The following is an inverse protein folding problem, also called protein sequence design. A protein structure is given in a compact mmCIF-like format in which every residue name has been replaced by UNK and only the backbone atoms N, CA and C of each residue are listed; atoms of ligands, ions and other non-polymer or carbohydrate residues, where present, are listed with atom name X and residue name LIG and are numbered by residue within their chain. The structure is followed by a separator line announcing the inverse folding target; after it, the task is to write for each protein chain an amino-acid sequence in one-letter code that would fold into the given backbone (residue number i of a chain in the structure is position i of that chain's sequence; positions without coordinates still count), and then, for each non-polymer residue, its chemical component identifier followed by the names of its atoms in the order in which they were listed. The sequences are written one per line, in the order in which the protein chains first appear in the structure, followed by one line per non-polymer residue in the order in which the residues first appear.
data_IF_086227639386
#
_entry.id   IF_086227639386
#
_cell.length_a   1.000
_cell.length_b   1.000
_cell.length_c   1.000
_cell.angle_alpha   90.00
_cell.angle_beta   90.00
_cell.angle_gamma   90.00
#
_symmetry.space_group_name_H-M   'P 1'
#
loop_
_entity.id
_entity.type
_entity.pdbx_description
1 polymer ?
#
# COMPACT_ATOMS: atom_id res chain seq x y z
N UNK A 1 10.95 30.00 -17.53
CA UNK A 1 10.91 28.67 -17.85
C UNK A 1 11.21 27.34 -17.17
N UNK A 2 12.80 27.78 -16.18
CA UNK A 2 13.14 26.46 -15.67
C UNK A 2 12.58 26.32 -14.32
N UNK A 3 11.83 26.78 -13.74
CA UNK A 3 11.34 26.41 -12.26
C UNK A 3 10.12 25.56 -12.16
N UNK A 4 9.40 25.23 -13.19
CA UNK A 4 8.38 24.37 -13.74
C UNK A 4 8.90 22.25 -13.34
N UNK A 5 10.26 22.48 -14.08
CA UNK A 5 10.90 21.34 -14.00
C UNK A 5 11.37 20.89 -12.61
N UNK A 6 11.34 21.64 -11.92
CA UNK A 6 12.11 21.59 -10.89
C UNK A 6 10.76 21.08 -9.24
N UNK A 7 9.88 21.51 -9.39
CA UNK A 7 8.39 21.23 -8.99
C UNK A 7 7.84 19.73 -9.41
N UNK A 8 7.93 19.80 -10.38
CA UNK A 8 7.24 18.48 -11.46
C UNK A 8 8.08 17.13 -10.90
N UNK A 9 9.89 17.30 -10.55
CA UNK A 9 10.81 16.62 -10.45
C UNK A 9 10.18 16.10 -8.87
N UNK A 10 9.93 16.84 -7.92
CA UNK A 10 9.95 16.43 -6.30
C UNK A 10 8.94 15.91 -6.08
N UNK A 11 7.47 16.01 -6.75
CA UNK A 11 6.28 15.95 -6.65
C UNK A 11 6.39 14.40 -6.91
N UNK A 12 6.89 14.22 -8.53
CA UNK A 12 7.21 13.04 -8.96
C UNK A 12 7.89 11.89 -7.46
N UNK A 13 9.16 12.60 -7.15
CA UNK A 13 10.10 11.67 -6.45
C UNK A 13 8.87 11.67 -5.11
N UNK A 14 8.75 12.22 -4.20
CA UNK A 14 7.58 12.12 -3.24
C UNK A 14 6.60 10.56 -3.27
N UNK A 15 5.77 11.29 -4.99
CA UNK A 15 5.30 9.90 -5.05
C UNK A 15 5.74 8.37 -5.35
N UNK A 16 7.09 8.52 -5.69
CA UNK A 16 7.87 6.97 -5.87
C UNK A 16 8.21 6.96 -4.61
N UNK A 17 8.65 7.58 -3.68
CA UNK A 17 9.05 7.12 -2.18
C UNK A 17 7.92 6.71 -1.88
N UNK A 18 6.51 6.76 -1.31
CA UNK A 18 5.44 6.73 -0.98
C UNK A 18 4.74 5.65 -1.64
N UNK A 19 4.75 5.14 -3.33
CA UNK A 19 4.77 3.70 -3.49
C UNK A 19 5.66 3.02 -3.66
N UNK A 20 6.84 3.57 -3.24
CA UNK A 20 8.13 2.63 -3.12
C UNK A 20 8.05 1.54 -1.11
N UNK A 21 7.49 2.64 -1.10
CA UNK A 21 7.74 1.92 0.72
C UNK A 21 6.49 1.12 0.99
N UNK A 22 5.30 1.36 0.23
CA UNK A 22 3.87 0.85 0.29
C UNK A 22 4.24 -0.48 0.06
N UNK A 23 5.07 -0.69 -1.44
CA UNK A 23 5.00 -1.94 -1.92
C UNK A 23 6.00 -3.09 -1.51
N UNK A 24 7.39 -2.52 -0.79
CA UNK A 24 8.37 -3.00 0.08
C UNK A 24 7.40 -3.60 1.45
N UNK A 25 6.13 -2.96 2.00
CA UNK A 25 5.45 -3.39 3.05
C UNK A 25 4.67 -4.35 2.60
N UNK A 26 3.71 -4.21 1.81
CA UNK A 26 2.80 -5.39 1.41
C UNK A 26 3.22 -6.56 0.01
N UNK A 27 4.18 -5.96 -0.58
CA UNK A 27 4.59 -7.45 -1.63
C UNK A 27 4.99 -8.49 -0.83
N UNK A 28 5.81 -8.49 0.68
CA UNK A 28 6.26 -9.48 0.95
C UNK A 28 5.49 -9.96 2.03
N UNK A 29 4.41 -9.25 2.86
CA UNK A 29 3.44 -9.76 3.74
C UNK A 29 2.45 -10.41 2.88
N UNK A 30 1.93 -9.98 1.42
CA UNK A 30 0.73 -10.65 0.99
C UNK A 30 1.31 -11.73 -0.08
N UNK A 31 2.80 -12.12 -0.12
CA UNK A 31 4.03 -13.17 -0.89
C UNK A 31 3.82 -14.22 0.00
N UNK A 32 3.93 -13.61 1.45
CA UNK A 32 4.54 -14.84 2.36
C UNK A 32 3.03 -15.55 1.99
N UNK A 33 2.01 -14.88 2.94
CA UNK A 33 0.80 -15.89 3.07
C UNK A 33 -0.18 -16.44 1.93
N UNK A 34 0.23 -15.79 0.33
CA UNK A 34 0.03 -16.66 -0.28
C UNK A 34 0.61 -17.82 -0.77
N UNK A 35 1.56 -17.88 -0.70
CA UNK A 35 2.65 -18.87 -0.65
C UNK A 35 2.56 -19.85 0.16
N UNK A 36 2.45 -19.39 1.77
CA UNK A 36 1.92 -20.86 3.22
C UNK A 36 0.70 -21.45 2.98
N UNK A 37 -0.22 -20.72 2.12
CA UNK A 37 -1.65 -21.54 1.55
C UNK A 37 -1.39 -22.83 0.83
N UNK A 38 0.10 -23.16 0.28
CA UNK A 38 0.97 -24.44 -0.23
C UNK A 38 0.04 -24.59 -1.74
N UNK A 39 -0.86 -23.84 -1.92
CA UNK A 39 -1.96 -24.29 -4.12
C UNK A 39 -1.15 -23.32 -4.72
N UNK A 40 -0.78 -22.06 -4.17
CA UNK A 40 0.14 -21.13 -5.29
C UNK A 40 1.72 -21.37 -6.06
N UNK A 41 1.74 -21.26 -7.44
CA UNK A 41 2.96 -21.22 -7.47
C UNK A 41 3.45 -19.69 -7.39
N UNK A 42 5.07 -19.74 -7.03
CA UNK A 42 6.08 -19.01 -6.67
C UNK A 42 5.44 -17.47 -7.66
N UNK A 43 5.20 -17.55 -8.56
CA UNK A 43 5.53 -16.72 -9.73
C UNK A 43 3.95 -15.78 -9.46
N UNK A 44 2.86 -16.92 -9.54
CA UNK A 44 1.39 -16.67 -9.38
C UNK A 44 1.30 -15.78 -7.74
N UNK A 45 2.02 -16.35 -7.04
CA UNK A 45 1.27 -15.42 -5.84
C UNK A 45 2.32 -13.93 -6.11
N UNK A 46 3.51 -13.77 -6.15
CA UNK A 46 4.36 -12.93 -6.32
C UNK A 46 3.41 -11.85 -7.56
N UNK A 47 2.96 -12.49 -8.41
CA UNK A 47 2.29 -11.70 -9.38
C UNK A 47 1.13 -11.15 -8.66
N UNK A 48 0.26 -11.67 -7.76
CA UNK A 48 -0.95 -11.56 -7.68
C UNK A 48 -0.69 -9.98 -6.22
N UNK A 49 0.15 -10.50 -5.43
CA UNK A 49 1.34 -9.46 -4.12
C UNK A 49 1.28 -8.19 -4.92
N UNK A 50 2.07 -8.01 -6.24
CA UNK A 50 2.42 -6.85 -7.07
C UNK A 50 1.22 -5.89 -7.77
N UNK A 51 0.64 -6.86 -8.05
CA UNK A 51 -1.06 -6.25 -8.61
C UNK A 51 -2.04 -6.04 -7.39
N UNK A 52 -1.79 -6.36 -6.05
CA UNK A 52 -1.83 -5.81 -5.00
C UNK A 52 -1.91 -4.57 -4.72
N UNK A 53 -0.74 -4.30 -4.56
CA UNK A 53 0.14 -3.10 -3.89
C UNK A 53 -0.10 -2.05 -4.99
N UNK A 54 0.25 -2.09 -6.09
CA UNK A 54 -0.42 -1.36 -7.36
C UNK A 54 -1.76 -0.86 -7.89
N UNK A 55 -2.96 -1.71 -6.60
CA UNK A 55 -4.16 -1.42 -7.18
C UNK A 55 -4.38 -0.26 -5.58
N UNK A 56 -4.15 -0.83 -4.63
CA UNK A 56 -4.14 -0.47 -3.25
C UNK A 56 -3.43 0.71 -3.18
N UNK A 57 -2.30 1.38 -3.96
CA UNK A 57 -1.58 2.33 -4.12
C UNK A 57 -2.94 3.36 -4.83
N UNK A 58 -3.25 2.75 -6.17
CA UNK A 58 -4.12 3.77 -6.64
C UNK A 58 -5.08 4.27 -5.49
N UNK A 59 -5.71 3.47 -5.14
CA UNK A 59 -6.71 3.45 -4.17
C UNK A 59 -6.45 4.53 -3.07
N UNK A 60 -5.44 4.27 -2.27
CA UNK A 60 -4.64 5.55 -1.33
C UNK A 60 -4.56 6.80 -2.64
N UNK A 61 -4.16 7.00 -3.38
CA UNK A 61 -4.00 8.67 -3.83
C UNK A 61 -5.32 9.23 -4.30
N UNK A 62 -6.43 8.58 -4.26
CA UNK A 62 -8.23 8.80 -4.80
C UNK A 62 -8.62 9.32 -2.88
N UNK A 63 -8.62 8.08 -2.23
CA UNK A 63 -9.30 7.67 -1.35
C UNK A 63 -8.60 8.26 0.06
N UNK A 64 -7.02 8.55 0.18
CA UNK A 64 -6.43 9.49 1.19
C UNK A 64 -6.86 10.62 1.93
N UNK A 65 -6.84 11.42 0.66
CA UNK A 65 -6.72 12.73 1.18
C UNK A 65 -7.66 13.60 1.98
N UNK A 66 -8.40 12.81 2.55
CA UNK A 66 -9.98 12.98 3.44
C UNK A 66 -10.11 11.93 4.08
N UNK A 67 -9.33 11.16 4.56
CA UNK A 67 -9.97 10.08 5.43
C UNK A 67 -8.90 9.64 6.41
N UNK A 68 -8.94 9.14 7.58
CA UNK A 68 -8.48 8.90 8.87
C UNK A 68 -7.64 7.77 9.02
N UNK A 69 -6.40 7.51 9.31
CA UNK A 69 -5.41 6.09 9.47
C UNK A 69 -6.04 5.11 9.56
N UNK A 70 -7.21 4.74 10.01
CA UNK A 70 -8.19 3.55 10.43
C UNK A 70 -9.12 3.35 9.19
N UNK A 71 -9.32 4.31 8.71
CA UNK A 71 -10.71 3.90 7.73
C UNK A 71 -9.72 3.50 6.31
N UNK A 72 -9.08 4.55 6.17
CA UNK A 72 -7.91 4.56 5.22
C UNK A 72 -7.43 2.91 4.95
N UNK A 73 -6.52 1.77 5.90
CA UNK A 73 -6.08 0.47 5.83
C UNK A 73 -7.43 -0.13 6.32
N UNK A 74 -8.84 0.49 6.22
CA UNK A 74 -10.29 -0.71 5.92
C UNK A 74 -10.41 -0.89 4.59
N UNK A 75 -10.18 0.33 3.98
CA UNK A 75 -10.63 0.50 2.47
C UNK A 75 -9.29 -0.62 1.75
N UNK A 76 -8.20 -0.21 1.80
CA UNK A 76 -6.87 -1.32 1.28
C UNK A 76 -7.64 -2.52 1.73
N UNK A 77 -7.49 -2.90 3.27
CA UNK A 77 -8.25 -4.48 3.55
C UNK A 77 -9.48 -4.74 2.10
N UNK A 78 -10.75 -3.71 2.15
CA UNK A 78 -11.73 -4.14 1.06
C UNK A 78 -11.13 -4.47 -0.06
N UNK A 79 -10.07 -3.96 -0.72
CA UNK A 79 -9.65 -3.58 -2.24
C UNK A 79 -8.98 -5.25 -2.24
N UNK A 80 -8.31 -5.28 -1.45
CA UNK A 80 -7.36 -6.59 -1.01
C UNK A 80 -8.26 -7.87 -1.28
N UNK A 81 -9.44 -7.76 -0.56
CA UNK A 81 -10.48 -8.83 -0.60
C UNK A 81 -10.86 -8.87 -2.03
N UNK A 82 -11.50 -7.74 -2.63
CA UNK A 82 -12.15 -7.46 -3.84
C UNK A 82 -10.94 -8.34 -4.78
N UNK A 83 -10.23 -7.79 -4.44
CA UNK A 83 -8.80 -8.15 -5.99
C UNK A 83 -8.74 -9.82 -5.98
N UNK A 84 -8.70 -10.39 -4.49
CA UNK A 84 -8.56 -11.84 -4.56
C UNK A 84 -9.72 -12.52 -4.66
N UNK A 85 -10.99 -11.91 -4.27
CA UNK A 85 -12.40 -12.71 -5.29
C UNK A 85 -12.03 -12.77 -6.52
N UNK A 86 -11.68 -11.66 -7.49
CA UNK A 86 -11.33 -11.28 -8.93
C UNK A 86 -10.50 -12.24 -9.54
N UNK A 87 -9.54 -12.29 -8.97
CA UNK A 87 -8.05 -13.48 -8.98
C UNK A 87 -8.81 -15.21 -8.92
N UNK A 88 -9.31 -15.02 -8.00
CA UNK A 88 -10.56 -16.36 -7.75
C UNK A 88 -11.48 -16.35 -9.21
N UNK A 89 -12.32 -15.62 -9.15
CA UNK A 89 -12.93 -16.04 -10.28
C UNK A 89 -12.81 -16.38 -11.70
N UNK A 90 -11.51 -15.66 -12.00
CA UNK A 90 -10.93 -15.79 -13.47
C UNK A 90 -10.21 -17.45 -13.12
N UNK A 91 -10.18 -18.34 -12.47
CA UNK A 91 -9.94 -19.61 -12.42
C UNK A 91 -8.78 -19.43 -11.33
N UNK A 92 -8.32 -18.68 -10.49
CA UNK A 92 -6.67 -18.98 -10.03
C UNK A 92 -7.50 -19.78 -8.17
N UNK A 93 -7.32 -20.86 -8.09
CA UNK A 93 -7.96 -21.18 -6.56
C UNK A 93 -6.88 -20.40 -5.88
N UNK A 94 -7.38 -19.78 -4.94
CA UNK A 94 -7.32 -19.46 -3.67
C UNK A 94 -8.22 -19.32 -2.67
N UNK A 95 -8.09 -20.13 -1.29
CA UNK A 95 -8.96 -20.49 -0.74
C UNK A 95 -9.54 -19.22 0.66
N UNK A 96 -10.72 -19.35 0.97
CA UNK A 96 -11.57 -18.42 1.16
C UNK A 96 -10.98 -17.83 2.62
N UNK A 97 -10.30 -18.62 3.21
CA UNK A 97 -9.46 -18.43 4.60
C UNK A 97 -8.36 -17.65 4.51
N UNK A 98 -7.44 -17.98 3.38
CA UNK A 98 -6.66 -17.04 3.15
C UNK A 98 -6.82 -15.46 2.40
N UNK A 99 -7.81 -15.91 1.62
CA UNK A 99 -8.29 -14.03 1.17
C UNK A 99 -8.65 -13.43 2.39
N UNK A 100 -9.43 -13.80 3.46
CA UNK A 100 -9.37 -13.48 4.76
C UNK A 100 -8.09 -12.68 5.47
N UNK A 101 -7.18 -13.72 5.78
CA UNK A 101 -5.99 -13.73 5.97
C UNK A 101 -4.94 -12.69 5.77
N UNK A 102 -5.46 -12.30 3.89
CA UNK A 102 -4.19 -11.17 3.75
C UNK A 102 -4.81 -10.04 3.61
N UNK A 103 -6.37 -10.29 3.83
CA UNK A 103 -7.51 -8.77 4.04
C UNK A 103 -7.17 -8.48 5.30
N UNK A 104 -7.29 -9.32 6.30
CA UNK A 104 -6.89 -8.65 7.99
C UNK A 104 -4.96 -8.62 7.78
N UNK A 105 -4.00 -8.83 7.19
CA UNK A 105 -2.63 -8.40 7.47
C UNK A 105 -2.47 -7.45 6.47
N UNK A 106 -3.24 -7.16 5.54
CA UNK A 106 -3.27 -5.63 5.10
C UNK A 106 -3.66 -4.30 6.24
N UNK A 107 -4.68 -4.55 6.58
CA UNK A 107 -5.28 -3.50 7.08
C UNK A 107 -4.78 -3.48 9.10
N UNK A 108 -4.36 -4.49 9.40
CA UNK A 108 -3.20 -4.09 10.27
C UNK A 108 -1.99 -4.13 10.27
N UNK A 109 -1.40 -4.04 8.71
CA UNK A 109 0.09 -3.79 9.17
C UNK A 109 0.46 -2.41 8.74
N UNK A 110 -0.84 -1.89 7.45
CA UNK A 110 -0.73 -0.96 6.57
C UNK A 110 -1.37 0.45 7.42
N UNK A 111 -2.40 0.31 8.72
CA UNK A 111 -3.15 0.88 9.78
C UNK A 111 -2.43 1.03 10.87
N UNK A 112 -1.36 -0.38 11.46
CA UNK A 112 -0.37 0.45 12.40
C UNK A 112 1.31 1.06 12.06
N UNK A 113 1.55 0.37 10.33
CA UNK A 113 2.92 1.03 9.91
C UNK A 113 2.79 2.06 8.92
N UNK A 114 2.05 2.09 7.58
CA UNK A 114 1.80 2.47 6.44
C UNK A 114 1.27 4.04 6.50
N UNK A 115 0.02 4.19 7.18
CA UNK A 115 -0.49 5.38 7.18
C UNK A 115 0.28 5.79 8.37
N UNK A 116 0.49 5.77 9.66
CA UNK A 116 1.76 6.61 9.76
C UNK A 116 2.43 6.70 9.71
N UNK A 117 3.40 6.19 8.79
CA UNK A 117 4.63 6.70 8.71
C UNK A 117 4.50 8.07 7.84
N UNK A 118 3.24 7.72 6.13
CA UNK A 118 2.79 9.00 5.54
C UNK A 118 2.22 10.02 6.19
N UNK A 119 1.84 10.24 7.48
CA UNK A 119 1.01 11.16 8.44
C UNK A 119 2.53 11.46 8.86
N UNK A 120 3.83 11.35 9.10
CA UNK A 120 4.90 11.51 9.42
C UNK A 120 5.80 12.19 8.23
N UNK A 121 5.40 11.65 7.57
CA UNK A 121 6.32 11.79 6.41
C UNK A 121 5.88 13.75 5.82
N UNK A 122 4.63 13.46 5.74
CA UNK A 122 3.89 14.70 5.20
C UNK A 122 4.30 15.83 6.39
N UNK A 123 4.24 15.81 7.43
CA UNK A 123 4.13 16.88 8.36
C UNK A 123 5.69 17.31 8.47
N UNK A 124 6.39 16.13 8.60
CA UNK A 124 7.97 16.76 8.30
C UNK A 124 8.72 17.30 6.71
N UNK A 125 7.96 16.79 5.65
CA UNK A 125 8.07 17.87 4.56
C UNK A 125 7.32 19.10 4.55
N UNK A 126 6.43 19.65 5.32
CA UNK A 126 5.61 20.65 5.98
C UNK A 126 6.10 21.54 6.82
N UNK A 127 7.53 21.28 7.72
CA UNK A 127 8.13 21.86 8.62
C UNK A 127 9.41 22.19 8.08
N UNK A 128 9.70 22.43 6.82
CA UNK A 128 10.80 22.69 6.39
C UNK A 128 12.26 22.98 6.65
N UNK A 129 13.06 22.76 6.11
CA UNK A 129 14.34 23.22 6.99
C UNK A 129 14.66 24.72 7.79
N UNK A 130 14.03 24.88 8.58
CA UNK A 130 14.29 25.49 9.74
C UNK A 130 13.21 25.88 11.09
N UNK A 131 12.61 24.76 11.31
CA UNK A 131 11.72 25.03 12.88
C UNK A 131 11.74 23.31 13.25
N UNK A 132 13.30 23.23 13.85
CA UNK A 132 13.10 21.71 14.71
C UNK A 132 14.32 22.58 15.95
N UNK A 133 14.64 23.16 15.75
CA UNK A 133 16.05 24.06 17.32
C UNK A 133 14.74 24.73 18.11
N UNK A 134 15.17 24.38 19.26
CA UNK A 134 14.22 24.90 20.57
C UNK A 134 12.58 23.42 20.51
N UNK A 135 13.04 22.94 21.27
CA UNK A 135 13.50 23.05 23.07
C UNK A 135 14.15 21.69 23.66
#
# INVERSE_FOLDING_TARGET
MRKNNTVRRLIILGHLKTFSFKALLNVPLVFIILLLSGRLGWGTALTIAVLLAAVSYAGDVYILPRTGNALAAAADGVIAEVLLWAVRSVGIFIEFRTIIYVAVAVVIVEGMVYHPYLKRLVSADSMGPGIGDRD
#
